data_IF_904207048363
#
_entry.id   IF_904207048363
#
_cell.length_a   1.000
_cell.length_b   1.000
_cell.length_c   1.000
_cell.angle_alpha   90.00
_cell.angle_beta   90.00
_cell.angle_gamma   90.00
#
_symmetry.space_group_name_H-M   'P 1'
#
loop_
_entity.id
_entity.type
_entity.pdbx_description
1 polymer ?
#
# COMPACT_ATOMS: atom_id res chain seq x y z
N UNK A 1 -4.13 17.34 40.15
CA UNK A 1 -4.10 18.85 40.23
C UNK A 1 -2.79 19.43 39.13
N UNK A 2 -3.14 20.14 37.99
CA UNK A 2 -2.16 20.83 37.17
C UNK A 2 -1.37 21.70 37.91
N UNK A 3 0.05 22.06 37.71
CA UNK A 3 0.58 23.59 37.91
C UNK A 3 -0.17 24.36 36.80
N UNK A 4 0.41 25.41 37.33
CA UNK A 4 0.16 26.74 36.62
C UNK A 4 0.88 26.40 34.96
N UNK A 5 2.26 26.30 34.38
CA UNK A 5 2.92 25.92 33.62
C UNK A 5 1.93 25.39 32.46
N UNK A 6 1.43 23.71 33.40
CA UNK A 6 0.49 23.06 32.33
C UNK A 6 -0.41 23.27 31.95
N UNK A 7 -1.07 24.53 33.14
CA UNK A 7 -2.36 24.47 32.68
C UNK A 7 -2.14 25.96 31.49
N UNK A 8 -1.74 27.06 31.88
CA UNK A 8 -1.24 28.08 30.68
C UNK A 8 -0.90 27.41 29.22
N UNK A 9 -0.28 26.05 29.21
CA UNK A 9 -0.03 25.60 28.21
C UNK A 9 -1.31 25.04 27.60
N UNK A 10 -2.04 23.95 28.26
CA UNK A 10 -3.06 23.52 27.90
C UNK A 10 -4.44 24.13 27.46
N UNK A 11 -4.57 25.57 28.04
CA UNK A 11 -4.79 27.22 27.16
C UNK A 11 -4.70 26.84 26.08
N UNK A 12 -3.52 27.42 25.97
CA UNK A 12 -2.73 27.69 24.72
C UNK A 12 -3.17 27.00 23.55
N UNK A 13 -2.88 25.57 23.48
CA UNK A 13 -3.13 24.92 22.60
C UNK A 13 -4.79 24.97 22.00
N UNK A 14 -5.63 25.48 23.27
CA UNK A 14 -6.91 24.99 22.91
C UNK A 14 -7.45 26.44 22.09
N UNK A 15 -6.64 27.66 22.28
CA UNK A 15 -6.96 28.83 21.70
C UNK A 15 -6.56 28.73 20.26
N UNK A 16 -5.24 27.80 20.18
CA UNK A 16 -5.06 27.57 18.85
C UNK A 16 -5.59 26.56 17.98
N UNK A 17 -6.00 25.60 18.33
CA UNK A 17 -7.31 24.48 17.83
C UNK A 17 -8.20 25.50 17.45
N UNK A 18 -9.08 26.78 18.80
CA UNK A 18 -9.97 26.80 17.87
C UNK A 18 -10.03 28.01 16.82
N UNK A 19 -8.90 28.94 17.21
CA UNK A 19 -8.15 29.98 15.79
C UNK A 19 -7.89 28.88 14.78
N UNK A 20 -7.39 27.31 14.78
CA UNK A 20 -7.32 26.43 13.12
C UNK A 20 -8.96 25.97 13.01
N UNK A 21 -9.81 26.43 13.43
CA UNK A 21 -11.01 25.42 13.51
C UNK A 21 -11.07 24.00 13.40
N UNK A 22 -10.50 23.74 13.81
CA UNK A 22 -10.10 22.21 14.55
C UNK A 22 -11.13 21.93 15.90
N UNK A 23 -12.12 21.22 15.67
CA UNK A 23 -13.06 20.71 16.74
C UNK A 23 -12.67 19.30 17.53
N UNK A 24 -12.68 19.81 19.45
CA UNK A 24 -12.23 19.03 19.77
C UNK A 24 -12.43 19.11 20.83
N UNK A 25 -12.68 18.07 21.99
CA UNK A 25 -13.46 17.96 23.51
C UNK A 25 -12.30 17.19 24.33
N UNK A 26 -12.76 17.93 25.09
CA UNK A 26 -11.55 17.81 26.55
C UNK A 26 -12.28 16.78 27.55
N UNK A 27 -10.88 15.56 27.11
CA UNK A 27 -11.78 14.42 28.09
C UNK A 27 -10.59 13.98 29.34
N UNK A 28 -11.08 14.18 30.87
CA UNK A 28 -10.06 14.18 32.05
C UNK A 28 -10.48 12.60 32.56
N UNK A 29 -10.49 11.83 31.34
CA UNK A 29 -10.48 10.59 31.70
C UNK A 29 -9.23 10.20 30.81
N UNK A 30 -8.44 10.66 29.57
CA UNK A 30 -7.82 10.24 29.22
C UNK A 30 -6.36 10.05 29.07
N UNK A 31 -5.74 8.73 29.43
CA UNK A 31 -4.61 8.59 29.62
C UNK A 31 -3.64 7.31 28.75
N UNK A 32 -2.38 7.67 28.56
CA UNK A 32 -1.72 7.02 27.75
C UNK A 32 -0.80 5.79 28.17
N UNK A 33 -0.68 4.70 27.67
CA UNK A 33 -0.61 3.69 28.29
C UNK A 33 1.50 3.69 28.23
N UNK A 34 1.90 4.99 28.01
CA UNK A 34 3.46 5.60 27.49
C UNK A 34 3.77 7.00 28.55
N UNK A 35 4.76 6.59 29.86
CA UNK A 35 5.18 7.35 30.47
C UNK A 35 6.21 8.47 30.77
N UNK A 36 6.25 8.43 28.97
CA UNK A 36 6.95 9.65 28.81
C UNK A 36 6.27 10.72 28.23
N UNK A 37 5.01 10.56 28.17
CA UNK A 37 4.59 11.89 27.62
C UNK A 37 4.30 12.95 28.55
N UNK A 38 4.57 13.65 28.41
CA UNK A 38 4.09 15.14 29.49
C UNK A 38 2.89 16.11 28.62
N UNK A 39 2.53 17.15 29.48
CA UNK A 39 1.64 18.23 29.55
C UNK A 39 0.38 18.15 28.59
N UNK A 40 0.55 17.83 26.95
CA UNK A 40 -0.48 17.30 26.00
C UNK A 40 -0.32 15.80 25.54
N UNK A 41 -1.90 15.17 26.03
CA UNK A 41 -2.17 14.17 24.98
C UNK A 41 -3.37 14.11 24.34
N UNK A 42 -3.80 13.60 23.16
CA UNK A 42 -4.29 13.69 22.05
C UNK A 42 -4.69 12.03 21.35
N UNK A 43 -6.24 12.03 20.93
CA UNK A 43 -6.75 10.80 19.97
C UNK A 43 -7.62 11.52 18.98
N UNK A 44 -7.58 10.97 18.45
CA UNK A 44 -8.99 11.12 17.34
C UNK A 44 -9.33 9.60 17.39
N UNK A 45 -10.98 9.57 17.50
CA UNK A 45 -11.92 8.69 17.63
C UNK A 45 -12.90 8.26 16.78
N UNK A 46 -13.19 7.69 16.49
CA UNK A 46 -14.40 7.18 15.38
C UNK A 46 -15.22 6.63 16.48
N UNK A 47 -16.79 6.29 16.15
CA UNK A 47 -17.83 5.92 16.60
C UNK A 47 -18.19 4.93 15.63
N UNK A 48 -17.42 3.85 14.02
CA UNK A 48 -18.02 3.84 13.52
C UNK A 48 -17.00 2.59 13.56
N UNK A 49 -16.05 2.08 14.09
CA UNK A 49 -15.10 0.91 14.17
C UNK A 49 -15.39 0.57 15.72
N UNK A 50 -16.71 0.49 16.05
CA UNK A 50 -16.75 -0.50 17.55
C UNK A 50 -16.20 -0.09 18.87
N UNK A 51 -15.52 -0.64 19.55
CA UNK A 51 -14.99 -1.10 20.83
C UNK A 51 -13.39 -0.05 20.40
N UNK A 52 -12.71 -0.62 18.83
CA UNK A 52 -11.45 -0.31 18.35
C UNK A 52 -11.42 1.40 17.89
N UNK A 53 -12.37 2.17 18.12
CA UNK A 53 -12.67 3.76 18.05
C UNK A 53 -11.55 4.95 17.85
N UNK A 54 -10.08 4.44 18.49
CA UNK A 54 -9.00 5.20 18.32
C UNK A 54 -8.03 4.84 17.05
N UNK A 55 -8.51 6.15 16.34
CA UNK A 55 -7.63 6.07 15.57
C UNK A 55 -6.07 6.08 15.16
N UNK A 56 -5.87 7.43 15.67
CA UNK A 56 -4.59 8.09 15.98
C UNK A 56 -4.25 8.20 17.31
N UNK A 57 -3.25 8.38 18.23
CA UNK A 57 -2.90 9.09 19.22
C UNK A 57 -1.99 9.63 19.53
N UNK A 58 -1.58 10.51 20.34
CA UNK A 58 -0.46 11.07 20.43
C UNK A 58 -0.15 11.50 21.52
N UNK A 59 0.93 12.74 21.22
CA UNK A 59 0.89 13.56 22.24
C UNK A 59 2.48 14.22 22.70
N UNK A 60 2.62 15.51 23.64
CA UNK A 60 4.02 15.81 23.82
C UNK A 60 4.96 15.09 24.87
N UNK A 61 6.07 15.31 24.19
CA UNK A 61 6.86 14.07 25.19
C UNK A 61 8.74 14.71 25.01
N UNK A 62 8.74 15.93 25.81
CA UNK A 62 9.91 16.68 26.28
C UNK A 62 10.74 16.20 26.44
N UNK A 63 10.72 14.99 27.27
CA UNK A 63 11.91 14.68 28.27
C UNK A 63 12.70 13.43 27.74
N UNK A 64 11.98 13.13 26.23
CA UNK A 64 12.59 11.88 25.79
C UNK A 64 13.35 11.79 24.86
N UNK A 65 14.17 12.79 24.48
CA UNK A 65 15.54 12.82 23.60
C UNK A 65 16.24 12.84 24.49
N UNK A 66 16.36 13.45 25.50
CA UNK A 66 17.23 13.43 26.80
C UNK A 66 17.60 12.04 27.45
N UNK A 67 16.40 11.02 27.85
CA UNK A 67 16.29 9.70 28.15
C UNK A 67 17.11 8.75 27.41
N UNK A 68 17.09 9.10 25.91
CA UNK A 68 17.55 8.20 25.02
C UNK A 68 19.10 8.98 24.58
N UNK A 69 19.43 9.75 25.17
CA UNK A 69 21.29 10.11 25.36
C UNK A 69 20.90 11.14 24.70
N UNK A 70 20.53 11.98 23.89
CA UNK A 70 20.32 13.33 23.00
C UNK A 70 20.41 14.58 23.57
N UNK A 71 20.73 15.45 23.39
CA UNK A 71 20.34 16.94 24.26
C UNK A 71 18.85 17.10 24.88
N UNK A 72 18.41 18.12 25.56
CA UNK A 72 17.13 18.33 26.02
C UNK A 72 16.66 19.02 24.57
N UNK A 73 15.74 18.75 23.93
CA UNK A 73 14.70 18.59 23.10
C UNK A 73 13.45 18.49 23.06
N UNK A 74 12.57 19.87 23.15
CA UNK A 74 10.85 19.55 23.41
C UNK A 74 10.56 18.49 21.82
N UNK A 75 9.60 17.57 22.15
CA UNK A 75 9.32 16.96 20.90
C UNK A 75 7.83 16.69 21.28
N UNK A 76 7.28 16.45 20.06
CA UNK A 76 5.95 15.86 20.27
C UNK A 76 5.40 15.05 18.74
N UNK A 77 4.64 13.84 18.98
CA UNK A 77 4.63 13.03 18.03
C UNK A 77 3.38 12.07 17.93
N UNK A 78 3.14 11.44 16.93
CA UNK A 78 1.23 10.41 17.00
C UNK A 78 1.76 9.12 16.45
N UNK A 79 1.53 8.10 16.58
CA UNK A 79 1.10 6.92 15.65
C UNK A 79 -0.53 6.63 15.36
N UNK A 80 -0.38 6.00 14.15
CA UNK A 80 -1.99 5.85 13.69
C UNK A 80 -1.92 4.35 13.21
N UNK A 81 -2.86 3.66 13.64
CA UNK A 81 -3.70 2.21 12.92
C UNK A 81 -3.55 2.59 11.35
N UNK A 82 -2.81 1.59 10.66
CA UNK A 82 -3.18 2.06 9.38
C UNK A 82 -4.40 1.35 9.25
N UNK A 83 -4.32 -0.32 9.54
CA UNK A 83 -5.46 -1.20 9.41
C UNK A 83 -6.85 -0.27 9.64
N UNK A 84 -7.00 0.55 10.93
CA UNK A 84 -7.93 1.04 11.11
C UNK A 84 -8.43 2.39 10.68
N UNK A 85 -7.61 3.05 10.19
CA UNK A 85 -7.68 4.26 8.70
C UNK A 85 -8.12 3.57 7.92
N UNK A 86 -7.80 2.28 6.96
CA UNK A 86 -8.24 1.70 5.82
C UNK A 86 -9.98 1.48 5.74
N UNK A 87 -10.38 0.75 7.00
CA UNK A 87 -11.60 0.40 7.63
C UNK A 87 -12.23 1.47 7.95
N UNK A 88 -11.67 2.70 8.52
CA UNK A 88 -12.63 3.40 8.82
C UNK A 88 -12.78 4.82 6.99
N UNK A 89 -11.73 4.72 6.40
CA UNK A 89 -11.92 4.84 5.36
C UNK A 89 -13.19 4.17 4.42
N UNK A 90 -13.08 2.95 4.69
CA UNK A 90 -14.49 1.95 3.66
C UNK A 90 -15.03 2.11 4.55
N UNK A 91 -15.58 2.05 5.46
CA UNK A 91 -17.06 2.23 6.36
C UNK A 91 -17.59 3.56 6.11
N UNK A 92 -16.79 4.88 5.20
CA UNK A 92 -16.91 6.41 4.91
C UNK A 92 -17.24 6.16 3.27
N UNK A 93 -17.30 5.18 3.12
CA UNK A 93 -17.50 4.88 1.26
C UNK A 93 -16.16 5.28 0.67
N UNK A 94 -15.12 4.96 1.12
CA UNK A 94 -13.81 5.35 0.43
C UNK A 94 -13.48 3.65 0.08
N UNK A 95 -12.35 3.59 -0.83
CA UNK A 95 -12.62 2.30 -1.65
C UNK A 95 -13.32 2.44 -2.89
N UNK A 96 -12.70 2.21 -4.20
CA UNK A 96 -13.38 1.82 -5.58
C UNK A 96 -13.04 0.28 -5.38
N UNK A 97 -13.62 -0.67 -6.53
CA UNK A 97 -12.74 -2.15 -6.41
C UNK A 97 -10.83 -1.42 -6.91
N UNK A 98 -10.46 -2.40 -6.68
CA UNK A 98 -9.14 -2.12 -6.75
C UNK A 98 -8.71 -2.32 -7.99
N UNK A 99 -7.77 -1.76 -8.89
CA UNK A 99 -7.47 -1.97 -9.83
C UNK A 99 -7.26 -2.93 -10.57
N UNK A 100 -7.71 -3.44 -11.57
CA UNK A 100 -7.09 -5.06 -11.85
C UNK A 100 -5.91 -4.92 -12.42
N UNK A 101 -4.77 -5.67 -12.08
CA UNK A 101 -3.46 -5.61 -12.34
C UNK A 101 -3.24 -6.06 -13.85
N UNK A 102 -2.07 -5.36 -14.65
CA UNK A 102 -1.92 -5.64 -15.77
C UNK A 102 -1.10 -7.00 -16.16
N UNK A 103 -0.34 -7.51 -15.00
CA UNK A 103 0.14 -8.71 -15.43
C UNK A 103 -0.11 -9.52 -14.00
N UNK A 104 -0.29 -10.97 -14.25
CA UNK A 104 -0.12 -12.07 -13.18
C UNK A 104 0.83 -13.00 -13.88
N UNK A 105 1.90 -12.85 -13.17
CA UNK A 105 2.99 -13.87 -13.36
C UNK A 105 2.74 -15.42 -12.67
N UNK A 106 2.92 -16.36 -13.22
CA UNK A 106 3.08 -18.10 -13.40
C UNK A 106 3.77 -18.72 -13.75
N UNK A 107 4.77 -19.22 -12.75
CA UNK A 107 5.72 -20.33 -12.50
C UNK A 107 5.61 -21.91 -12.22
N UNK A 108 6.65 -22.63 -12.82
CA UNK A 108 6.71 -23.82 -11.76
C UNK A 108 8.11 -23.67 -12.13
N UNK A 109 8.78 -24.60 -11.09
CA UNK A 109 10.27 -25.08 -11.21
C UNK A 109 10.84 -23.76 -10.54
N UNK A 110 11.80 -24.25 -9.95
CA UNK A 110 13.15 -23.08 -8.89
C UNK A 110 13.78 -22.47 -9.96
N UNK A 111 14.10 -22.98 -11.24
CA UNK A 111 14.81 -21.45 -12.16
C UNK A 111 13.65 -20.80 -12.53
N UNK A 112 12.36 -21.11 -13.17
CA UNK A 112 11.60 -20.48 -13.39
C UNK A 112 10.81 -19.38 -12.62
N UNK A 113 11.30 -19.87 -10.86
CA UNK A 113 10.92 -18.79 -10.04
C UNK A 113 11.91 -17.94 -10.30
N UNK A 114 12.93 -18.21 -10.26
CA UNK A 114 14.14 -16.46 -10.12
C UNK A 114 13.80 -15.75 -11.26
N UNK A 115 13.37 -16.35 -12.79
CA UNK A 115 13.36 -15.49 -14.03
C UNK A 115 11.55 -14.81 -14.00
N UNK A 116 10.50 -15.43 -12.90
CA UNK A 116 9.30 -14.55 -12.73
C UNK A 116 9.31 -13.45 -11.73
N UNK A 117 10.26 -13.44 -11.02
CA UNK A 117 10.35 -12.82 -9.89
C UNK A 117 11.65 -11.02 -10.19
N UNK A 118 11.91 -11.53 -11.83
CA UNK A 118 12.93 -10.83 -12.18
C UNK A 118 12.19 -10.47 -13.30
N UNK A 119 10.95 -10.82 -13.95
CA UNK A 119 10.06 -10.14 -14.85
C UNK A 119 9.12 -9.25 -14.31
N UNK A 120 8.57 -9.89 -13.47
CA UNK A 120 7.95 -8.91 -12.29
C UNK A 120 8.53 -7.38 -11.77
N UNK A 121 9.92 -7.52 -11.28
CA UNK A 121 10.70 -6.76 -10.64
C UNK A 121 10.79 -5.63 -12.45
N UNK A 122 11.42 -6.32 -13.53
CA UNK A 122 11.25 -5.48 -14.60
C UNK A 122 9.85 -4.91 -14.86
N UNK A 123 8.88 -4.86 -14.90
CA UNK A 123 7.62 -4.92 -15.23
C UNK A 123 7.04 -3.54 -14.33
N UNK A 124 7.66 -3.84 -13.21
CA UNK A 124 7.51 -2.98 -11.62
C UNK A 124 7.84 -1.76 -12.31
N UNK A 125 9.16 -1.76 -12.65
CA UNK A 125 10.16 -1.13 -12.62
C UNK A 125 9.55 0.30 -14.03
N UNK A 126 8.87 -0.06 -14.82
CA UNK A 126 8.29 0.32 -15.93
C UNK A 126 6.89 1.00 -15.17
N UNK A 127 6.35 0.80 -14.15
CA UNK A 127 5.17 1.29 -13.79
C UNK A 127 4.19 0.27 -14.21
N UNK A 128 4.21 -0.71 -14.62
CA UNK A 128 2.74 -2.08 -14.68
C UNK A 128 2.79 -2.37 -12.77
N UNK A 129 1.48 -2.53 -13.39
CA UNK A 129 0.78 -3.29 -11.38
C UNK A 129 1.00 -4.61 -12.04
N UNK A 130 1.79 -5.46 -10.99
CA UNK A 130 2.01 -7.06 -11.39
C UNK A 130 2.02 -7.53 -10.49
N UNK A 131 1.68 -8.71 -10.56
CA UNK A 131 0.74 -9.79 -9.25
C UNK A 131 1.95 -11.02 -9.74
N UNK A 132 2.55 -11.45 -8.99
CA UNK A 132 3.83 -12.67 -8.83
C UNK A 132 3.02 -13.76 -8.11
N UNK A 133 2.82 -15.08 -8.35
CA UNK A 133 2.11 -16.01 -7.48
C UNK A 133 3.00 -16.51 -6.20
N UNK A 134 2.66 -16.05 -5.44
CA UNK A 134 3.22 -16.47 -4.25
C UNK A 134 2.82 -17.90 -3.60
N UNK A 135 3.67 -19.55 -3.46
CA UNK A 135 3.14 -20.50 -3.22
C UNK A 135 3.19 -21.63 -4.15
N UNK A 136 2.87 -22.81 -4.00
CA UNK A 136 3.36 -23.78 -5.05
C UNK A 136 1.54 -24.02 -5.59
N UNK A 137 1.72 -24.81 -6.87
CA UNK A 137 0.35 -25.29 -7.66
C UNK A 137 1.03 -25.34 -8.93
N UNK A 138 -0.11 -26.52 -9.55
CA UNK A 138 0.41 -26.71 -11.11
C UNK A 138 0.00 -25.18 -12.16
N UNK A 139 0.52 -24.94 -13.19
CA UNK A 139 0.05 -24.36 -14.05
C UNK A 139 -1.57 -23.79 -14.18
N UNK A 140 -2.56 -24.80 -14.18
CA UNK A 140 -3.92 -24.90 -14.38
C UNK A 140 -4.30 -24.26 -13.01
N UNK A 141 -3.91 -24.28 -12.06
CA UNK A 141 -4.02 -23.47 -10.53
C UNK A 141 -4.04 -22.17 -10.80
N UNK A 142 -2.64 -21.60 -11.20
CA UNK A 142 -2.32 -20.64 -11.06
C UNK A 142 -2.89 -19.83 -11.96
N UNK A 143 -3.17 -20.68 -13.36
CA UNK A 143 -3.64 -19.65 -14.71
C UNK A 143 -5.10 -19.15 -14.33
N UNK A 144 -5.66 -20.51 -13.44
CA UNK A 144 -7.16 -19.74 -12.51
C UNK A 144 -7.47 -18.55 -12.02
N UNK A 145 -6.06 -18.62 -10.62
CA UNK A 145 -5.70 -17.28 -10.19
C UNK A 145 -5.53 -15.98 -11.00
N UNK A 146 -4.64 -16.06 -11.84
CA UNK A 146 -4.58 -14.99 -12.95
C UNK A 146 -5.89 -14.63 -13.53
N UNK A 147 -6.49 -15.16 -14.04
CA UNK A 147 -8.30 -15.32 -14.74
C UNK A 147 -8.56 -14.47 -13.38
N UNK A 148 -9.01 -14.59 -11.99
CA UNK A 148 -10.11 -14.47 -11.31
C UNK A 148 -9.08 -13.24 -10.50
N UNK A 149 -7.80 -12.36 -11.03
CA UNK A 149 -7.29 -11.75 -10.83
C UNK A 149 -7.79 -10.21 -12.03
N UNK A 150 -8.69 -10.91 -12.15
CA UNK A 150 -8.84 -9.46 -13.49
C UNK A 150 -7.59 -8.87 -14.27
N UNK A 151 -6.22 -9.56 -14.14
CA UNK A 151 -5.27 -9.45 -15.24
C UNK A 151 -5.51 -9.38 -16.40
N UNK A 152 -4.82 -8.32 -17.26
CA UNK A 152 -4.86 -8.70 -18.59
C UNK A 152 -4.24 -9.40 -19.56
N UNK A 153 -2.73 -9.44 -18.70
CA UNK A 153 -1.72 -10.50 -19.15
C UNK A 153 -1.46 -11.60 -18.43
N UNK A 154 -1.04 -12.60 -18.46
CA UNK A 154 -0.33 -13.51 -17.99
C UNK A 154 1.09 -14.15 -18.36
N UNK A 155 1.84 -13.91 -17.18
CA UNK A 155 3.38 -13.98 -17.70
C UNK A 155 3.55 -15.50 -17.55
N UNK A 156 3.87 -16.50 -18.38
CA UNK A 156 4.05 -17.81 -18.01
C UNK A 156 5.09 -18.58 -18.67
N UNK A 157 6.16 -18.97 -17.16
CA UNK A 157 7.68 -19.38 -17.28
C UNK A 157 7.62 -20.99 -16.48
N UNK A 158 7.67 -21.59 -17.34
CA UNK A 158 8.44 -23.20 -17.02
C UNK A 158 9.59 -23.26 -17.25
N UNK A 159 10.24 -24.43 -17.32
CA UNK A 159 11.51 -24.97 -16.69
C UNK A 159 12.42 -24.48 -18.23
N UNK A 160 11.18 -25.23 -19.47
CA UNK A 160 11.52 -24.71 -20.75
C UNK A 160 12.00 -23.39 -21.15
N UNK A 161 10.75 -22.33 -20.89
CA UNK A 161 11.05 -20.85 -20.84
C UNK A 161 12.17 -20.26 -19.86
N UNK A 162 12.56 -20.78 -18.76
CA UNK A 162 13.76 -20.35 -18.17
C UNK A 162 15.24 -20.84 -18.82
N UNK A 163 14.86 -22.38 -19.38
CA UNK A 163 15.81 -22.51 -19.96
C UNK A 163 16.45 -22.00 -20.85
N UNK A 164 15.65 -21.05 -22.17
CA UNK A 164 16.02 -20.36 -23.03
C UNK A 164 16.07 -18.73 -22.86
N UNK A 165 16.05 -18.83 -21.55
CA UNK A 165 16.00 -17.48 -20.82
C UNK A 165 14.39 -16.32 -21.47
N UNK A 166 13.29 -17.24 -21.41
CA UNK A 166 12.23 -16.20 -22.00
C UNK A 166 10.99 -16.24 -21.35
N UNK A 167 10.31 -15.50 -21.92
CA UNK A 167 8.78 -15.49 -21.09
C UNK A 167 7.62 -15.35 -22.10
N UNK A 168 6.81 -16.55 -21.57
CA UNK A 168 5.17 -16.44 -22.41
C UNK A 168 4.86 -15.26 -22.10
N UNK A 169 4.15 -14.50 -22.74
CA UNK A 169 2.93 -13.47 -22.47
C UNK A 169 1.82 -14.06 -22.89
N UNK A 170 0.78 -14.22 -22.43
CA UNK A 170 -0.73 -14.46 -22.54
C UNK A 170 -1.93 -13.74 -22.40
N UNK A 171 -2.22 -13.22 -23.77
CA UNK A 171 -3.00 -12.01 -23.26
C UNK A 171 -4.57 -12.77 -22.95
N UNK A 172 -5.45 -12.59 -21.03
CA UNK A 172 -6.41 -12.94 -20.67
C UNK A 172 -7.71 -12.06 -21.62
N UNK A 173 -7.44 -11.06 -21.49
CA UNK A 173 -8.42 -10.27 -21.82
C UNK A 173 -8.45 -9.80 -23.45
N UNK A 174 -9.37 -9.74 -24.09
CA UNK A 174 -9.02 -9.31 -25.73
C UNK A 174 -8.82 -10.48 -26.69
N UNK A 175 -8.46 -9.89 -27.79
CA UNK A 175 -8.20 -10.85 -29.08
C UNK A 175 -6.29 -10.73 -28.48
N UNK A 176 -5.80 -12.09 -29.03
CA UNK A 176 -4.15 -12.56 -29.07
C UNK A 176 -3.44 -13.75 -29.03
N UNK A 177 -2.59 -14.41 -29.47
CA UNK A 177 -2.24 -15.92 -28.98
C UNK A 177 -0.95 -15.41 -27.68
N UNK A 178 -0.60 -16.44 -27.46
CA UNK A 178 0.31 -16.72 -26.65
C UNK A 178 1.65 -16.27 -27.57
N UNK A 179 2.74 -15.14 -26.97
CA UNK A 179 3.82 -14.84 -27.73
C UNK A 179 5.13 -15.08 -26.65
N UNK A 180 6.12 -15.79 -27.25
CA UNK A 180 7.35 -15.47 -26.09
C UNK A 180 8.43 -14.29 -26.34
N UNK A 181 8.86 -14.11 -25.45
CA UNK A 181 9.97 -12.88 -25.47
C UNK A 181 10.87 -13.02 -24.52
N UNK A 182 12.19 -12.02 -24.81
CA UNK A 182 13.44 -11.79 -24.19
C UNK A 182 12.74 -10.84 -22.45
N UNK A 183 13.50 -11.20 -21.50
CA UNK A 183 13.57 -10.06 -20.51
C UNK A 183 13.85 -8.60 -20.56
N UNK A 184 14.45 -8.58 -21.66
CA UNK A 184 15.34 -7.02 -22.45
C UNK A 184 13.67 -6.92 -23.24
N UNK A 185 13.07 -7.15 -23.80
CA UNK A 185 12.11 -6.82 -24.79
C UNK A 185 10.61 -6.77 -23.56
N UNK A 186 10.69 -7.01 -22.71
CA UNK A 186 9.14 -7.68 -21.82
C UNK A 186 8.60 -6.68 -22.04
N UNK A 187 8.96 -5.13 -21.80
CA UNK A 187 8.17 -3.79 -21.42
C UNK A 187 7.61 -3.17 -22.13
N UNK A 188 8.47 -3.32 -23.58
CA UNK A 188 7.66 -3.26 -24.78
C UNK A 188 6.57 -4.31 -24.86
N UNK A 189 7.00 -5.20 -25.25
CA UNK A 189 5.60 -6.29 -25.58
C UNK A 189 4.85 -6.62 -24.57
N UNK A 190 4.65 -5.52 -23.51
CA UNK A 190 3.52 -5.67 -22.13
C UNK A 190 2.80 -4.63 -23.09
N UNK A 191 4.11 -3.74 -23.33
CA UNK A 191 3.15 -2.39 -23.74
C UNK A 191 2.14 -1.89 -24.55
N UNK A 192 2.49 -3.44 -25.76
CA UNK A 192 2.40 -3.59 -27.07
C UNK A 192 0.60 -4.09 -26.82
N UNK A 193 0.69 -5.03 -25.76
CA UNK A 193 -0.33 -5.93 -25.50
C UNK A 193 -1.73 -4.68 -24.94
N UNK A 194 -0.70 -3.90 -24.57
CA UNK A 194 -2.09 -2.94 -22.90
C UNK A 194 -2.39 -1.53 -23.66
N UNK A 195 -1.56 -1.61 -24.66
CA UNK A 195 -2.02 -0.01 -25.50
C UNK A 195 -1.81 -0.16 -26.94
N UNK A 196 -2.24 -0.91 -27.84
CA UNK A 196 -2.21 -1.03 -29.17
C UNK A 196 -2.43 0.22 -30.03
N UNK A 197 -1.27 0.41 -30.78
CA UNK A 197 -1.62 1.69 -31.38
C UNK A 197 -2.97 1.85 -32.36
N UNK A 198 -3.84 2.71 -32.36
CA UNK A 198 -4.99 2.55 -33.22
C UNK A 198 -4.63 2.91 -34.15
N UNK A 199 -4.71 2.13 -34.97
CA UNK A 199 -4.65 1.92 -36.76
C UNK A 199 -5.80 3.14 -37.38
N UNK A 200 -5.08 4.28 -37.71
CA UNK A 200 -5.66 5.33 -38.07
C UNK A 200 -6.50 4.50 -39.63
N UNK A 201 -8.03 4.37 -39.05
CA UNK A 201 -8.45 3.95 -40.37
C UNK A 201 -8.36 4.80 -41.33
N UNK A 202 -7.61 4.90 -42.52
CA UNK A 202 -7.43 5.52 -43.65
C UNK A 202 -8.69 5.61 -44.16
N UNK A 203 -9.32 6.51 -44.12
CA UNK A 203 -10.44 7.28 -44.98
C UNK A 203 -10.36 7.65 -45.86
N UNK A 204 -10.18 6.77 -47.12
CA UNK A 204 -10.65 7.08 -48.64
C UNK A 204 -11.75 7.79 -48.93
#
# INVERSE_FOLDING_TARGET
>A
YLGEDSRAHFEAVQVLLKDAGIPFRINHRLVRGLDYYNRTVFEWVTTRLGAQGTVCAGGRYDGLVEQLGGKPTPAAGFAMGVERLLALWQECGGGGEPAAPDAYVVHLGESARRLAFRAAEALRTHGFAVLLHCGEGSFKSQMKKADASGAAVALVIGEDEAAAGEIGLKPLRGPGGQQRVSLESLSEAMAAILYPEEEEDGGV
#
